data_IF_245268589647
#
_entry.id   IF_245268589647
#
_cell.length_a   1.000
_cell.length_b   1.000
_cell.length_c   1.000
_cell.angle_alpha   90.00
_cell.angle_beta   90.00
_cell.angle_gamma   90.00
#
_symmetry.space_group_name_H-M   'P 1'
#
loop_
_entity.id
_entity.type
_entity.pdbx_description
1 polymer ?
#
# COMPACT_ATOMS: atom_id res chain seq x y z
N UNK A 1 35.90 -42.10 51.51
CA UNK A 1 34.52 -41.70 51.40
C UNK A 1 34.56 -40.56 50.53
N UNK A 2 34.94 -39.96 49.43
CA UNK A 2 35.46 -38.90 49.24
C UNK A 2 34.47 -38.49 48.18
N UNK A 3 34.34 -37.14 48.72
CA UNK A 3 33.24 -36.52 47.58
C UNK A 3 34.04 -35.01 47.18
N UNK A 4 34.46 -34.87 45.85
CA UNK A 4 35.08 -33.90 45.84
C UNK A 4 34.75 -33.82 44.20
N UNK A 5 33.04 -32.62 43.92
CA UNK A 5 33.00 -31.56 42.99
C UNK A 5 33.25 -31.59 41.67
N UNK A 6 32.49 -31.45 40.31
CA UNK A 6 32.89 -31.47 39.40
C UNK A 6 32.60 -29.81 39.36
N UNK A 7 33.17 -28.90 38.45
CA UNK A 7 33.34 -27.33 38.24
C UNK A 7 31.72 -27.39 37.39
N UNK A 8 30.80 -26.62 37.68
CA UNK A 8 29.45 -25.97 36.55
C UNK A 8 30.33 -25.09 35.91
N UNK A 9 30.03 -25.58 34.34
CA UNK A 9 30.57 -23.95 33.92
C UNK A 9 29.37 -23.26 33.17
N UNK A 10 29.28 -22.56 33.75
CA UNK A 10 27.90 -21.61 33.41
C UNK A 10 28.18 -20.64 32.08
N UNK A 11 27.99 -21.23 31.06
CA UNK A 11 28.05 -20.45 29.50
C UNK A 11 27.17 -19.47 29.26
N UNK A 12 27.55 -18.33 29.92
CA UNK A 12 27.38 -17.35 29.69
C UNK A 12 26.64 -16.59 27.96
N UNK A 13 25.69 -17.03 27.68
CA UNK A 13 25.67 -16.61 26.28
C UNK A 13 24.89 -14.98 26.38
N UNK A 14 26.18 -14.20 25.82
CA UNK A 14 25.80 -12.65 26.07
C UNK A 14 24.96 -12.54 24.67
N UNK A 15 23.98 -12.22 24.38
CA UNK A 15 23.05 -11.63 23.64
C UNK A 15 23.41 -10.13 23.38
N UNK A 16 24.17 -9.83 22.62
CA UNK A 16 23.87 -8.52 21.90
C UNK A 16 23.34 -7.97 20.87
N UNK A 17 22.25 -7.46 22.12
CA UNK A 17 21.09 -6.68 21.27
C UNK A 17 21.68 -5.91 20.05
N UNK A 18 21.75 -5.74 19.16
CA UNK A 18 21.90 -4.75 17.84
C UNK A 18 20.66 -4.03 18.09
N UNK A 19 20.89 -2.90 19.15
CA UNK A 19 20.16 -1.82 19.02
C UNK A 19 20.44 -0.96 17.86
N UNK A 20 18.77 -1.09 17.22
CA UNK A 20 18.95 -0.29 15.57
C UNK A 20 19.05 0.73 16.29
N UNK A 21 19.73 2.45 16.42
CA UNK A 21 19.57 3.00 16.41
C UNK A 21 18.47 3.97 16.13
N UNK A 22 17.75 3.93 17.53
CA UNK A 22 16.23 5.36 17.05
C UNK A 22 16.34 6.17 16.74
N UNK A 23 16.38 6.48 15.32
CA UNK A 23 16.30 7.77 14.73
C UNK A 23 15.11 8.79 15.24
N UNK A 24 14.95 9.15 16.43
CA UNK A 24 14.15 10.78 16.60
C UNK A 24 14.30 10.95 15.81
N UNK A 25 13.80 11.47 14.40
CA UNK A 25 13.63 12.64 13.58
C UNK A 25 12.50 13.40 14.60
N UNK A 26 12.55 14.59 15.08
CA UNK A 26 11.58 15.47 15.83
C UNK A 26 10.68 15.67 14.87
N UNK A 27 9.71 15.74 15.19
CA UNK A 27 8.74 15.96 14.46
C UNK A 27 8.77 17.52 14.13
N UNK A 28 9.62 17.82 13.09
CA UNK A 28 9.45 18.48 12.28
C UNK A 28 8.20 18.83 11.62
N UNK A 29 7.62 20.42 10.74
CA UNK A 29 7.09 20.05 9.42
C UNK A 29 8.48 20.35 8.50
N UNK A 30 7.93 19.24 7.85
CA UNK A 30 8.61 19.42 6.97
C UNK A 30 8.22 20.00 5.45
N UNK A 31 9.32 21.13 5.33
CA UNK A 31 8.59 21.86 4.20
C UNK A 31 8.19 21.38 2.70
N UNK A 32 7.51 21.82 2.00
CA UNK A 32 6.83 21.30 0.96
C UNK A 32 8.34 20.14 0.16
N UNK A 33 8.40 19.04 0.12
CA UNK A 33 9.79 18.17 -0.04
C UNK A 33 10.14 18.50 -1.47
N UNK A 34 11.46 18.65 -1.38
CA UNK A 34 12.07 19.16 -2.69
C UNK A 34 11.73 17.67 -3.37
N UNK A 35 11.40 18.17 -5.05
CA UNK A 35 11.45 17.26 -5.79
C UNK A 35 12.96 16.15 -6.12
N UNK A 36 13.54 15.92 -5.39
CA UNK A 36 14.80 15.26 -5.24
C UNK A 36 14.55 14.04 -5.54
N UNK A 37 14.90 13.71 -7.18
CA UNK A 37 14.60 12.40 -7.81
C UNK A 37 16.04 11.80 -6.64
N UNK A 38 15.63 10.29 -6.18
CA UNK A 38 16.79 9.50 -5.80
C UNK A 38 17.31 9.24 -7.11
N UNK A 39 18.68 9.02 -6.80
CA UNK A 39 20.13 8.63 -8.10
C UNK A 39 19.34 6.74 -7.76
N UNK A 40 18.61 6.27 -8.97
CA UNK A 40 18.21 4.60 -9.03
C UNK A 40 19.25 3.76 -9.04
N UNK A 41 20.52 4.05 -8.98
CA UNK A 41 21.58 3.28 -8.70
C UNK A 41 21.65 2.97 -7.22
N UNK A 42 21.39 3.95 -6.37
CA UNK A 42 21.41 3.57 -4.93
C UNK A 42 20.04 2.68 -4.06
N UNK A 43 19.14 2.64 -4.99
CA UNK A 43 17.69 1.93 -4.60
C UNK A 43 18.01 0.38 -4.90
N UNK A 44 17.67 0.00 -3.25
CA UNK A 44 17.55 -1.25 -3.21
C UNK A 44 16.03 -2.09 -3.95
N UNK A 45 16.52 -2.78 -5.05
CA UNK A 45 15.82 -3.68 -5.86
C UNK A 45 14.88 -4.79 -5.17
N UNK A 46 15.26 -5.50 -4.02
CA UNK A 46 15.21 -6.79 -3.70
C UNK A 46 14.10 -6.25 -2.40
N UNK A 47 13.93 -4.90 -2.28
CA UNK A 47 13.11 -4.99 -1.47
C UNK A 47 11.89 -3.31 -1.17
N UNK A 48 11.28 -3.60 -0.43
CA UNK A 48 10.14 -2.30 -0.67
C UNK A 48 10.20 -1.04 0.15
N UNK A 49 9.69 0.24 0.33
CA UNK A 49 9.02 0.97 1.76
C UNK A 49 7.78 0.63 1.43
N UNK A 50 7.34 0.92 2.35
CA UNK A 50 6.09 0.90 2.85
C UNK A 50 5.59 2.27 3.55
N UNK A 51 4.41 3.15 2.93
CA UNK A 51 4.35 4.30 3.12
C UNK A 51 2.78 3.90 3.65
N UNK A 52 2.24 4.55 4.82
CA UNK A 52 1.20 4.29 5.36
C UNK A 52 0.42 5.84 5.79
N UNK A 53 -0.35 6.27 5.27
CA UNK A 53 -1.46 7.39 5.30
C UNK A 53 -2.32 7.42 6.25
N UNK A 54 -1.52 7.86 7.80
CA UNK A 54 -2.22 8.29 8.60
C UNK A 54 -2.96 9.57 8.79
N UNK A 55 -4.41 9.34 9.73
CA UNK A 55 -5.22 10.95 9.39
C UNK A 55 -5.56 10.98 11.00
N UNK A 56 -6.75 9.79 11.26
CA UNK A 56 -7.60 9.89 12.68
C UNK A 56 -6.55 9.54 13.47
N UNK A 57 -6.82 10.44 14.71
CA UNK A 57 -6.11 9.43 16.28
C UNK A 57 -6.83 8.60 16.67
N UNK A 58 -8.28 8.39 15.96
CA UNK A 58 -9.26 7.19 16.37
C UNK A 58 -8.08 5.82 16.01
N UNK A 59 -7.61 5.79 14.85
CA UNK A 59 -7.10 4.91 14.08
C UNK A 59 -5.53 4.23 14.95
N UNK A 60 -4.82 5.29 15.75
CA UNK A 60 -3.50 5.01 16.84
C UNK A 60 -3.72 3.44 17.03
N UNK A 61 -4.68 3.06 17.57
CA UNK A 61 -4.14 1.63 18.10
C UNK A 61 -4.13 0.64 16.81
N UNK A 62 -4.95 0.82 16.11
CA UNK A 62 -5.00 0.08 14.49
C UNK A 62 -3.72 0.20 14.22
N UNK A 63 -2.91 1.46 13.98
CA UNK A 63 -1.69 1.89 13.28
C UNK A 63 -0.83 0.74 14.00
N UNK A 64 -0.72 1.17 15.18
CA UNK A 64 0.67 0.11 15.65
C UNK A 64 0.05 -1.60 14.55
N UNK A 65 -0.94 -2.28 14.86
CA UNK A 65 -0.85 -3.39 13.95
C UNK A 65 -0.79 -3.57 12.88
N UNK A 66 -0.76 -2.54 11.94
CA UNK A 66 -0.64 -2.70 10.60
C UNK A 66 0.97 -2.26 10.47
N UNK A 67 1.56 -1.08 11.01
CA UNK A 67 2.37 -1.10 10.76
C UNK A 67 3.50 -2.42 11.45
N UNK A 68 3.60 -2.63 12.31
CA UNK A 68 4.17 -4.11 12.98
C UNK A 68 3.42 -5.28 11.85
N UNK A 69 2.54 -5.27 11.02
CA UNK A 69 2.26 -6.36 10.15
C UNK A 69 3.36 -6.03 8.71
N UNK A 70 3.74 -5.20 8.60
CA UNK A 70 4.20 -4.68 7.49
C UNK A 70 6.13 -5.08 8.16
N UNK A 71 6.25 -4.34 9.25
CA UNK A 71 7.35 -4.18 9.24
C UNK A 71 7.83 -5.68 9.66
N UNK A 72 7.46 -6.85 9.94
CA UNK A 72 7.58 -7.93 9.99
C UNK A 72 8.15 -8.87 8.83
N UNK A 73 7.53 -8.46 7.28
CA UNK A 73 7.67 -9.01 5.93
C UNK A 73 8.91 -8.96 5.58
N UNK A 74 10.48 -9.85 5.16
CA UNK A 74 10.98 -9.68 5.07
C UNK A 74 11.01 -8.86 3.83
N UNK A 75 10.78 -8.62 2.75
CA UNK A 75 10.63 -7.91 1.45
C UNK A 75 10.63 -6.59 1.39
N UNK A 76 9.67 -5.86 3.06
CA UNK A 76 10.16 -4.48 3.46
C UNK A 76 11.37 -4.30 4.07
N UNK A 77 11.88 -2.85 3.82
CA UNK A 77 13.14 -2.84 4.08
C UNK A 77 12.78 -1.51 5.04
N UNK A 78 11.63 -0.84 4.68
CA UNK A 78 11.28 0.11 5.73
C UNK A 78 9.37 0.68 5.75
N UNK A 79 9.10 0.82 7.04
CA UNK A 79 8.09 1.56 7.25
C UNK A 79 8.02 2.90 7.63
N UNK A 80 7.25 3.70 6.64
CA UNK A 80 6.83 5.38 7.17
C UNK A 80 5.16 5.22 7.21
N UNK A 81 4.96 5.80 8.54
CA UNK A 81 3.72 6.35 8.95
C UNK A 81 3.87 8.10 8.63
N UNK A 82 3.16 8.23 7.43
CA UNK A 82 2.84 9.48 7.01
C UNK A 82 1.71 10.17 7.72
N UNK A 83 1.83 11.07 8.73
CA UNK A 83 0.74 11.38 9.69
C UNK A 83 0.26 12.81 8.64
N UNK A 84 -0.96 12.77 7.96
CA UNK A 84 -1.51 13.94 7.22
C UNK A 84 -2.39 14.91 8.06
N UNK A 85 -2.91 14.59 9.33
CA UNK A 85 -3.34 15.47 9.78
C UNK A 85 -2.56 16.94 10.63
N UNK A 86 -2.56 17.98 10.22
CA UNK A 86 -2.15 18.99 11.02
C UNK A 86 -2.39 19.23 12.20
N UNK A 87 -3.55 18.88 12.49
CA UNK A 87 -4.41 19.47 14.07
C UNK A 87 -3.69 18.52 15.29
N UNK A 88 -3.30 17.42 14.75
CA UNK A 88 -2.61 16.58 16.28
C UNK A 88 -1.83 17.07 16.74
N UNK A 89 -1.84 17.44 18.35
CA UNK A 89 -0.84 17.57 18.76
C UNK A 89 0.49 16.78 18.87
N UNK A 90 1.67 17.64 19.50
CA UNK A 90 2.70 17.14 19.20
C UNK A 90 3.09 16.09 20.09
N UNK A 91 2.36 16.01 21.03
CA UNK A 91 2.16 14.55 22.34
C UNK A 91 1.86 13.54 21.87
N UNK A 92 0.22 13.84 21.02
CA UNK A 92 -0.25 12.75 20.72
C UNK A 92 0.94 11.74 19.34
N UNK A 93 0.98 12.58 19.18
CA UNK A 93 2.39 11.99 18.00
C UNK A 93 3.59 11.31 18.58
N UNK A 94 4.23 11.98 19.35
CA UNK A 94 5.05 11.32 20.42
C UNK A 94 4.67 10.19 21.17
N UNK A 95 3.59 10.00 21.66
CA UNK A 95 2.62 8.81 22.42
C UNK A 95 2.18 7.79 20.82
N UNK A 96 2.15 7.81 19.86
CA UNK A 96 2.10 6.99 18.41
C UNK A 96 3.41 6.80 18.29
N UNK A 97 4.58 7.47 18.21
CA UNK A 97 5.86 7.00 18.18
C UNK A 97 6.37 5.81 19.29
N UNK A 98 5.94 5.92 20.17
CA UNK A 98 5.96 4.78 21.23
C UNK A 98 5.41 3.47 21.20
N UNK A 99 6.43 2.34 20.48
CA UNK A 99 6.08 1.14 20.07
C UNK A 99 5.42 0.69 18.91
N UNK A 100 5.88 2.17 18.12
CA UNK A 100 5.24 1.84 16.15
C UNK A 100 6.79 1.28 15.66
N UNK A 101 6.35 0.41 15.10
CA UNK A 101 7.10 -0.20 13.61
C UNK A 101 7.01 0.55 12.90
N UNK A 102 7.32 1.65 12.79
CA UNK A 102 7.49 2.80 11.43
C UNK A 102 8.48 3.54 11.73
N UNK A 103 8.88 4.81 11.00
CA UNK A 103 9.14 6.04 11.15
C UNK A 103 8.09 7.09 10.61
N UNK A 104 8.23 8.03 11.80
CA UNK A 104 6.89 8.98 11.20
C UNK A 104 7.19 10.07 10.95
N UNK A 105 6.40 10.47 9.71
CA UNK A 105 6.64 11.82 8.97
C UNK A 105 5.39 12.59 9.55
N UNK A 106 5.36 14.03 9.60
CA UNK A 106 4.47 14.91 9.71
C UNK A 106 4.27 15.61 8.04
N UNK A 107 2.61 15.36 7.78
CA UNK A 107 2.38 15.73 6.40
C UNK A 107 2.58 17.77 6.58
N UNK A 108 3.11 18.31 5.67
CA UNK A 108 2.80 20.08 5.64
C UNK A 108 1.09 19.98 5.72
N UNK A 109 0.23 19.29 5.51
CA UNK A 109 -1.15 19.56 5.09
C UNK A 109 -2.07 18.35 4.99
N UNK A 110 -3.26 17.94 5.35
CA UNK A 110 -4.41 17.49 5.02
C UNK A 110 -4.29 16.70 3.38
N UNK A 111 -3.23 17.20 2.74
CA UNK A 111 -3.25 17.03 1.24
C UNK A 111 -3.10 15.72 0.66
N UNK A 112 -3.93 14.63 0.29
CA UNK A 112 -3.86 13.01 -0.15
C UNK A 112 -3.14 12.94 -0.93
N UNK A 113 -2.18 14.39 -2.17
CA UNK A 113 -0.96 13.86 -2.40
C UNK A 113 0.67 13.54 -1.99
N UNK A 114 0.40 13.67 -0.45
CA UNK A 114 1.54 13.80 -0.12
C UNK A 114 1.99 12.13 0.36
N UNK A 115 0.69 11.11 -0.13
CA UNK A 115 1.85 9.98 -0.55
C UNK A 115 2.21 9.37 -1.44
N UNK A 116 2.50 10.34 -2.55
CA UNK A 116 3.37 9.66 -3.38
C UNK A 116 4.36 10.71 -3.41
N UNK A 117 4.89 11.85 -2.97
CA UNK A 117 6.23 12.25 -2.67
C UNK A 117 7.40 11.42 -3.09
N UNK A 118 8.66 11.73 -3.45
CA UNK A 118 9.76 10.58 -3.77
C UNK A 118 10.74 11.21 -1.91
N UNK A 119 9.68 10.97 -0.46
CA UNK A 119 10.55 11.06 0.23
C UNK A 119 12.00 10.48 0.65
N UNK A 120 12.70 11.41 0.99
CA UNK A 120 14.08 11.08 1.17
C UNK A 120 14.62 9.86 1.94
N UNK A 121 13.74 9.74 2.63
CA UNK A 121 13.56 8.33 3.15
C UNK A 121 13.41 7.04 2.84
N UNK A 122 12.79 7.35 1.41
CA UNK A 122 12.69 5.75 0.36
C UNK A 122 13.78 5.51 -0.02
N UNK A 123 14.18 4.23 -0.05
CA UNK A 123 15.82 3.37 -0.06
C UNK A 123 15.65 2.51 -0.70
N UNK A 124 13.91 2.72 -1.77
CA UNK A 124 14.28 1.25 -2.72
C UNK A 124 13.50 1.80 -3.98
N UNK A 125 13.13 0.77 -4.82
CA UNK A 125 12.73 0.79 -6.16
C UNK A 125 11.02 0.74 -6.27
N UNK A 126 10.93 -0.13 -5.58
CA UNK A 126 9.20 -0.80 -5.13
C UNK A 126 9.00 0.20 -3.74
N UNK A 127 8.05 1.18 -4.06
CA UNK A 127 7.24 1.58 -3.13
C UNK A 127 5.36 0.98 -2.77
N UNK A 128 4.75 0.41 -1.70
CA UNK A 128 4.52 0.27 -1.13
C UNK A 128 3.25 1.23 -0.38
N UNK A 129 2.13 1.81 -1.26
CA UNK A 129 1.21 2.70 -0.83
C UNK A 129 0.16 1.56 0.03
N UNK A 130 -0.65 2.13 1.04
CA UNK A 130 -1.44 1.96 1.89
C UNK A 130 -1.90 2.81 2.77
N UNK A 131 -3.61 2.87 3.04
CA UNK A 131 -4.13 3.13 4.14
C UNK A 131 -4.44 2.76 5.51
N UNK A 132 -4.75 3.95 6.84
CA UNK A 132 -4.36 3.33 8.04
C UNK A 132 -5.70 2.18 8.35
N UNK A 133 -6.48 1.92 7.76
CA UNK A 133 -7.34 1.08 7.94
C UNK A 133 -7.23 -0.49 7.15
N UNK A 134 -6.15 -0.35 6.78
CA UNK A 134 -6.25 -1.93 5.78
C UNK A 134 -4.91 -2.86 6.62
N UNK A 135 -5.43 -3.78 7.17
CA UNK A 135 -4.46 -4.71 7.97
C UNK A 135 -4.24 -5.60 6.59
N UNK A 136 -2.83 -6.07 6.50
CA UNK A 136 -2.88 -7.47 5.26
C UNK A 136 -2.24 -8.37 6.33
N UNK A 137 -2.09 -10.06 5.11
CA UNK A 137 -1.33 -10.93 5.79
C UNK A 137 0.05 -10.87 4.89
N UNK A 138 1.17 -11.33 5.77
CA UNK A 138 2.36 -11.31 5.42
C UNK A 138 2.54 -11.67 4.27
N UNK A 139 2.03 -13.39 3.74
CA UNK A 139 2.02 -13.98 2.53
C UNK A 139 0.95 -12.96 1.52
N UNK A 140 0.29 -12.45 1.84
CA UNK A 140 -0.39 -11.65 0.75
C UNK A 140 1.16 -10.28 0.03
N UNK A 141 1.75 -9.35 1.20
CA UNK A 141 2.88 -8.72 1.24
C UNK A 141 3.45 -9.79 0.46
N UNK A 142 4.25 -10.42 1.10
CA UNK A 142 5.44 -11.11 0.00
C UNK A 142 5.03 -11.41 -1.51
N UNK A 143 3.49 -12.54 -1.65
CA UNK A 143 2.82 -12.20 -3.15
C UNK A 143 2.81 -11.11 -4.22
N UNK A 144 2.17 -10.21 -3.76
CA UNK A 144 2.28 -8.52 -3.95
C UNK A 144 3.67 -8.47 -4.90
N UNK A 145 4.65 -8.28 -3.82
CA UNK A 145 5.87 -7.67 -4.08
C UNK A 145 6.27 -8.84 -4.95
N UNK A 146 6.04 -10.07 -5.07
CA UNK A 146 6.76 -11.00 -5.83
C UNK A 146 5.88 -11.21 -7.44
N UNK A 147 4.72 -10.36 -7.84
CA UNK A 147 4.63 -10.00 -8.83
C UNK A 147 4.98 -9.26 -9.34
N UNK A 148 5.00 -7.79 -8.42
CA UNK A 148 5.77 -6.66 -8.58
C UNK A 148 6.73 -6.71 -8.86
N UNK A 149 7.98 -7.28 -8.42
CA UNK A 149 9.24 -7.73 -9.39
C UNK A 149 9.35 -8.38 -10.50
N UNK A 150 8.25 -8.97 -11.48
CA UNK A 150 8.05 -9.44 -12.44
C UNK A 150 7.24 -8.55 -13.56
N UNK A 151 6.69 -7.61 -13.11
CA UNK A 151 6.08 -6.48 -13.98
C UNK A 151 6.39 -5.38 -13.34
N UNK A 152 7.25 -4.33 -12.77
CA UNK A 152 7.63 -3.47 -12.38
C UNK A 152 7.11 -2.32 -12.29
N UNK A 153 6.99 -1.87 -13.74
CA UNK A 153 6.12 -0.66 -14.41
C UNK A 153 5.06 -0.98 -14.23
N UNK A 154 4.12 -1.55 -13.51
CA UNK A 154 2.99 -1.51 -13.46
C UNK A 154 2.71 -1.80 -12.02
N UNK A 155 1.05 -1.15 -11.83
CA UNK A 155 0.78 -0.94 -10.45
C UNK A 155 0.40 -2.15 -10.02
N UNK A 156 0.44 -2.77 -8.91
CA UNK A 156 -0.24 -3.87 -8.62
C UNK A 156 -0.65 -4.07 -6.64
N UNK A 157 -1.85 -4.15 -6.86
CA UNK A 157 -2.45 -4.68 -5.49
C UNK A 157 -3.93 -4.80 -5.77
N UNK A 158 -4.60 -5.32 -4.71
CA UNK A 158 -5.76 -5.77 -4.16
C UNK A 158 -7.12 -5.67 -4.91
N UNK A 159 -7.18 -4.00 -4.67
CA UNK A 159 -8.59 -3.25 -4.59
C UNK A 159 -8.68 -3.07 -6.30
N UNK A 160 -9.41 -3.72 -6.68
CA UNK A 160 -9.77 -3.04 -8.12
C UNK A 160 -11.11 -2.30 -8.21
N UNK A 161 -10.66 -1.44 -9.31
CA UNK A 161 -11.87 -0.77 -9.80
C UNK A 161 -11.40 -0.56 -11.29
N UNK A 162 -12.94 0.63 -11.78
CA UNK A 162 -12.60 0.20 -13.38
C UNK A 162 -13.14 1.87 -13.92
N UNK A 163 -13.03 2.54 -15.06
CA UNK A 163 -13.38 3.37 -15.95
C UNK A 163 -14.16 2.92 -16.59
N UNK A 164 -15.71 3.49 -17.47
CA UNK A 164 -16.46 3.00 -18.46
C UNK A 164 -16.63 4.95 -19.28
N UNK A 165 -16.68 4.74 -20.61
CA UNK A 165 -17.75 5.38 -20.94
C UNK A 165 -19.41 5.54 -21.18
N UNK A 166 -20.09 6.33 -20.18
CA UNK A 166 -21.15 6.36 -20.29
C UNK A 166 -21.50 7.07 -22.05
N UNK A 167 -22.50 5.88 -22.97
CA UNK A 167 -22.83 6.42 -24.07
C UNK A 167 -23.78 7.45 -23.65
N UNK A 168 -24.56 7.20 -22.84
CA UNK A 168 -26.01 8.06 -22.75
C UNK A 168 -25.52 9.43 -21.75
N UNK A 169 -24.63 9.49 -21.28
CA UNK A 169 -24.14 10.51 -20.68
C UNK A 169 -23.26 11.87 -21.57
N UNK A 170 -22.52 11.01 -22.54
CA UNK A 170 -21.59 10.97 -22.94
C UNK A 170 -19.65 11.47 -22.46
N UNK A 171 -19.88 10.89 -21.33
CA UNK A 171 -18.99 11.07 -20.13
C UNK A 171 -18.25 10.12 -19.69
N UNK A 172 -17.00 10.08 -19.44
CA UNK A 172 -15.93 8.59 -18.36
C UNK A 172 -16.76 8.83 -17.13
N UNK A 173 -16.91 7.66 -16.60
CA UNK A 173 -17.86 7.02 -15.41
C UNK A 173 -17.06 6.52 -14.53
N UNK A 174 -16.82 6.17 -13.32
CA UNK A 174 -16.26 5.46 -12.56
C UNK A 174 -17.29 4.28 -11.44
N UNK A 175 -16.99 3.20 -12.04
CA UNK A 175 -17.37 1.88 -12.06
C UNK A 175 -16.74 1.09 -11.37
N UNK A 176 -17.67 -0.36 -10.60
CA UNK A 176 -17.01 -1.39 -9.97
C UNK A 176 -17.15 -2.34 -10.74
N UNK A 177 -16.94 -2.72 -12.17
CA UNK A 177 -17.12 -4.09 -12.50
C UNK A 177 -16.37 -5.10 -12.46
N UNK A 178 -16.65 -6.66 -12.60
CA UNK A 178 -16.17 -7.36 -11.97
C UNK A 178 -14.74 -8.26 -13.11
N UNK A 179 -15.39 -7.60 -14.28
CA UNK A 179 -14.49 -8.93 -15.67
C UNK A 179 -14.36 -7.62 -16.15
N UNK A 180 -13.42 -6.84 -15.62
CA UNK A 180 -12.25 -6.19 -16.08
C UNK A 180 -11.94 -4.52 -15.23
N UNK A 181 -10.92 -4.01 -14.88
CA UNK A 181 -10.29 -3.56 -14.06
C UNK A 181 -9.77 -2.20 -14.51
N UNK A 182 -9.19 -0.97 -14.32
CA UNK A 182 -8.57 -0.34 -14.42
C UNK A 182 -7.46 0.58 -13.92
N UNK A 183 -8.20 0.82 -12.56
CA UNK A 183 -7.49 1.23 -11.47
C UNK A 183 -7.40 0.74 -10.33
N UNK A 184 -5.99 0.26 -9.85
CA UNK A 184 -6.17 -0.11 -8.62
C UNK A 184 -6.01 0.77 -7.62
N UNK A 185 -6.86 0.80 -6.10
CA UNK A 185 -7.13 1.61 -4.69
C UNK A 185 -5.72 1.80 -4.32
N UNK A 186 -5.32 2.75 -3.78
CA UNK A 186 -4.32 3.47 -2.35
C UNK A 186 -4.29 2.60 -1.52
N UNK A 187 -5.40 1.88 -1.00
CA UNK A 187 -5.48 1.16 0.00
C UNK A 187 -4.75 -0.37 0.10
N UNK A 188 -3.71 -0.74 -0.89
CA UNK A 188 -2.89 -1.39 -0.91
C UNK A 188 -2.21 -1.31 -2.77
N UNK A 189 -0.84 -0.56 -2.89
CA UNK A 189 -0.87 -0.70 -4.00
C UNK A 189 0.29 0.05 -4.04
N UNK A 190 1.22 -1.44 -4.91
CA UNK A 190 2.86 -1.18 -5.23
C UNK A 190 2.83 -0.34 -6.23
N UNK A 191 4.20 0.54 -6.38
CA UNK A 191 4.62 1.01 -7.22
C UNK A 191 5.88 1.09 -7.65
N UNK A 192 7.03 1.61 -8.96
CA UNK A 192 7.64 1.77 -8.96
C UNK A 192 8.05 3.49 -7.90
N UNK A 193 9.16 3.80 -7.45
CA UNK A 193 9.15 5.00 -7.55
C UNK A 193 9.27 6.33 -8.33
N UNK A 194 9.69 5.71 -9.38
CA UNK A 194 8.92 6.79 -10.76
C UNK A 194 8.35 7.22 -10.90
N UNK A 195 7.10 6.46 -10.86
CA UNK A 195 5.92 6.85 -10.38
C UNK A 195 5.59 8.09 -9.56
N UNK A 196 6.37 7.96 -8.51
CA UNK A 196 6.08 8.71 -6.96
C UNK A 196 6.55 10.14 -8.38
N UNK A 197 7.91 9.81 -8.75
CA UNK A 197 8.55 11.32 -8.82
C UNK A 197 7.64 12.06 -9.83
N UNK A 198 6.98 11.16 -11.47
CA UNK A 198 6.19 11.54 -11.69
C UNK A 198 4.71 12.32 -11.59
N UNK A 199 4.07 12.15 -10.71
CA UNK A 199 3.00 12.25 -9.89
C UNK A 199 3.04 13.24 -9.24
N UNK A 200 4.34 13.61 -8.54
CA UNK A 200 4.33 14.86 -7.63
C UNK A 200 5.42 15.92 -8.06
N UNK A 201 6.21 16.21 -9.40
CA UNK A 201 7.15 16.20 -9.61
C UNK A 201 7.10 16.50 -11.47
N UNK A 202 6.54 16.42 -12.01
CA UNK A 202 6.13 16.56 -13.65
C UNK A 202 5.16 17.60 -13.35
N UNK A 203 5.01 19.00 -14.13
CA UNK A 203 4.61 19.55 -14.08
C UNK A 203 2.97 19.59 -15.40
N UNK A 204 3.32 18.40 -16.01
CA UNK A 204 1.72 18.10 -16.80
C UNK A 204 0.68 17.77 -15.77
N UNK A 205 0.80 17.17 -14.54
CA UNK A 205 0.13 16.67 -13.49
C UNK A 205 -0.37 17.62 -12.26
N UNK A 206 0.71 18.85 -12.84
CA UNK A 206 0.22 19.99 -11.46
C UNK A 206 -1.50 20.29 -11.52
N UNK A 207 -1.88 20.78 -12.41
CA UNK A 207 -3.61 20.70 -12.50
C UNK A 207 -4.12 19.43 -11.69
N UNK A 208 -3.83 18.43 -12.81
CA UNK A 208 -4.64 17.12 -11.80
C UNK A 208 -4.38 17.06 -10.46
N UNK A 209 -3.10 17.36 -9.62
CA UNK A 209 -3.04 17.30 -8.15
C UNK A 209 -3.39 18.31 -7.80
N UNK A 210 -3.85 19.84 -8.48
CA UNK A 210 -4.76 20.54 -8.21
C UNK A 210 -6.35 20.50 -7.89
N UNK A 211 -6.80 19.16 -8.70
CA UNK A 211 -8.19 18.70 -8.96
C UNK A 211 -8.40 17.93 -7.53
N UNK A 212 -7.15 16.94 -6.87
CA UNK A 212 -7.10 16.31 -6.22
C UNK A 212 -6.88 16.54 -4.60
N UNK A 213 -6.54 17.73 -4.58
CA UNK A 213 -6.70 18.58 -3.87
C UNK A 213 -8.22 19.55 -3.37
N UNK A 214 -8.36 20.18 -4.10
CA UNK A 214 -9.47 20.62 -4.39
C UNK A 214 -11.18 19.61 -3.77
N UNK A 215 -11.08 18.77 -4.62
CA UNK A 215 -11.90 17.23 -4.11
C UNK A 215 -11.83 16.35 -3.02
N UNK A 216 -10.14 16.68 -2.40
CA UNK A 216 -9.75 16.38 -1.37
C UNK A 216 -9.97 14.38 -1.46
N UNK A 217 -10.22 13.41 -2.83
CA UNK A 217 -10.08 11.92 -3.02
C UNK A 217 -9.00 12.12 -4.70
N UNK A 218 -9.02 11.08 -5.05
CA UNK A 218 -8.73 10.85 -6.55
C UNK A 218 -7.65 10.69 -6.55
N UNK A 219 -6.44 11.00 -5.80
CA UNK A 219 -5.30 10.47 -6.01
C UNK A 219 -4.75 9.17 -6.47
N UNK A 220 -5.37 8.06 -5.60
CA UNK A 220 -5.30 7.30 -6.61
C UNK A 220 -5.95 6.73 -8.18
N UNK A 221 -6.99 7.26 -8.06
CA UNK A 221 -7.35 7.61 -9.75
C UNK A 221 -6.16 8.28 -10.52
N UNK A 222 -5.31 9.71 -10.23
CA UNK A 222 -4.58 10.23 -10.68
C UNK A 222 -3.50 8.98 -10.84
N UNK A 223 -3.39 8.72 -9.99
CA UNK A 223 -1.50 7.41 -9.69
C UNK A 223 -1.73 6.67 -11.01
N UNK A 224 -3.09 6.29 -11.01
CA UNK A 224 -3.37 5.36 -12.46
C UNK A 224 -3.27 5.95 -13.65
N UNK A 225 -3.88 6.98 -13.62
CA UNK A 225 -3.37 7.74 -15.06
C UNK A 225 -1.87 8.03 -15.18
N UNK A 226 -1.26 8.11 -14.58
CA UNK A 226 0.27 8.41 -14.15
C UNK A 226 1.10 7.35 -14.72
N UNK A 227 0.98 6.47 -14.09
CA UNK A 227 1.31 5.02 -14.83
C UNK A 227 0.29 4.58 -16.33
N UNK A 228 -0.71 4.57 -16.20
CA UNK A 228 -0.96 4.12 -17.46
C UNK A 228 -0.48 4.64 -18.74
N UNK A 229 -0.17 6.28 -18.46
CA UNK A 229 0.25 6.92 -19.58
C UNK A 229 2.00 6.60 -20.10
N UNK A 230 2.86 6.61 -19.18
CA UNK A 230 3.86 5.74 -19.31
C UNK A 230 4.33 4.91 -19.88
N UNK A 231 3.21 3.74 -19.31
CA UNK A 231 3.17 2.37 -19.86
C UNK A 231 2.37 1.65 -21.07
N UNK A 232 1.42 2.47 -21.18
CA UNK A 232 0.45 2.14 -22.14
C UNK A 232 -0.49 0.77 -21.74
N UNK A 233 0.20 0.07 -20.44
CA UNK A 233 -1.01 -1.27 -19.91
C UNK A 233 -1.55 -0.50 -18.95
N UNK A 234 -2.88 -1.62 -18.62
CA UNK A 234 -3.74 -1.50 -17.03
C UNK A 234 -2.98 -2.29 -15.88
N UNK A 235 -3.34 -1.79 -14.82
CA UNK A 235 -2.47 -2.42 -13.54
C UNK A 235 -2.77 -3.95 -13.52
N UNK A 236 -2.05 -4.37 -12.62
CA UNK A 236 -2.42 -5.88 -11.78
C UNK A 236 -3.17 -6.08 -10.70
N UNK A 237 -3.93 -6.98 -10.66
CA UNK A 237 -5.11 -7.35 -9.50
C UNK A 237 -4.30 -8.62 -9.27
N UNK A 238 -4.00 -8.25 -7.98
CA UNK A 238 -3.48 -10.02 -7.24
C UNK A 238 -4.19 -10.05 -6.05
N UNK A 239 -3.98 -11.90 -6.50
CA UNK A 239 -5.08 -12.23 -4.83
C UNK A 239 -4.71 -12.08 -3.99
N UNK A 240 -5.32 -12.25 -2.42
CA UNK A 240 -5.21 -12.17 -1.12
C UNK A 240 -4.42 -13.55 -0.58
N UNK A 241 -3.71 -13.72 -0.07
CA UNK A 241 -2.73 -15.36 0.34
C UNK A 241 -3.10 -15.05 1.68
N UNK A 242 -2.39 -16.12 2.76
CA UNK A 242 -2.62 -16.77 3.75
C UNK A 242 -4.15 -16.06 4.51
N UNK A 243 -4.37 -15.71 5.51
CA UNK A 243 -5.45 -14.98 6.27
C UNK A 243 -6.17 -13.80 5.57
N UNK A 244 -5.58 -13.44 4.37
CA UNK A 244 -6.67 -12.30 3.34
C UNK A 244 -6.02 -10.85 3.64
N UNK A 245 -6.64 -10.11 3.75
CA UNK A 245 -6.27 -8.69 3.81
C UNK A 245 -7.87 -8.22 4.61
N UNK A 246 -7.44 -7.58 6.14
CA UNK A 246 -8.53 -6.90 6.22
C UNK A 246 -8.84 -5.32 6.44
N UNK A 247 -9.75 -4.88 5.27
CA UNK A 247 -10.49 -3.71 5.51
C UNK A 247 -11.29 -3.33 6.31
N UNK A 248 -10.71 -2.41 7.47
CA UNK A 248 -11.82 -1.88 8.62
C UNK A 248 -12.48 -0.74 8.03
N UNK A 249 -11.90 -0.31 6.81
CA UNK A 249 -12.37 1.22 6.45
C UNK A 249 -13.75 1.20 5.83
N UNK A 250 -13.86 -0.25 5.32
CA UNK A 250 -14.96 -0.87 4.22
C UNK A 250 -16.23 -0.49 5.16
N UNK A 251 -17.11 0.04 4.10
CA UNK A 251 -18.58 0.94 5.18
C UNK A 251 -19.17 -0.32 5.42
N UNK A 252 -19.42 -2.01 5.08
CA UNK A 252 -20.19 -3.00 4.90
C UNK A 252 -19.56 -4.10 6.35
N UNK A 253 -18.86 -2.97 6.52
CA UNK A 253 -18.36 -3.74 8.16
C UNK A 253 -19.35 -3.46 8.97
N UNK A 254 -19.72 -4.44 9.83
CA UNK A 254 -20.53 -4.62 11.08
C UNK A 254 -19.51 -4.90 12.41
N UNK A 255 -19.97 -4.36 13.60
CA UNK A 255 -19.33 -3.92 14.91
C UNK A 255 -17.79 -3.71 14.79
N UNK A 256 -17.62 -2.51 14.18
CA UNK A 256 -16.12 -1.83 13.77
C UNK A 256 -16.80 -0.33 14.55
N UNK A 257 -16.07 -0.11 15.94
CA UNK A 257 -15.90 1.10 16.24
C UNK A 257 -16.79 2.51 15.51
N UNK A 258 -17.52 3.01 16.14
CA UNK A 258 -17.85 4.30 15.09
C UNK A 258 -17.11 4.90 15.07
N UNK A 259 -15.74 5.78 15.46
CA UNK A 259 -14.67 6.33 15.56
C UNK A 259 -13.93 6.40 14.22
N UNK A 260 -13.52 4.70 14.34
CA UNK A 260 -13.27 3.96 13.26
C UNK A 260 -13.73 4.30 11.86
N UNK A 261 -15.08 4.24 11.66
CA UNK A 261 -15.64 3.68 10.65
C UNK A 261 -16.37 5.29 10.05
N UNK A 262 -16.69 6.46 10.60
CA UNK A 262 -17.14 7.67 10.64
C UNK A 262 -15.83 8.47 9.71
N UNK A 263 -14.90 8.16 10.16
CA UNK A 263 -13.22 9.31 9.34
C UNK A 263 -12.91 8.59 8.20
N UNK A 264 -14.13 7.66 7.38
CA UNK A 264 -13.68 7.01 6.18
C UNK A 264 -14.16 8.17 4.73
N UNK A 265 -13.50 8.37 4.23
CA UNK A 265 -13.82 9.07 3.13
C UNK A 265 -14.47 8.78 1.96
N UNK A 266 -15.19 7.23 1.97
CA UNK A 266 -16.04 6.57 1.31
C UNK A 266 -17.76 6.19 2.21
N UNK A 267 -17.60 7.03 3.37
CA UNK A 267 -18.61 6.81 4.30
C UNK A 267 -19.89 6.63 3.72
N UNK A 268 -19.58 8.09 2.46
CA UNK A 268 -21.33 8.44 1.99
C UNK A 268 -20.61 7.98 0.24
N UNK A 269 -21.08 6.66 0.76
CA UNK A 269 -21.09 5.92 -0.70
C UNK A 269 -21.87 6.37 -1.93
N UNK A 270 -22.94 7.24 -2.20
CA UNK A 270 -23.59 7.80 -3.09
C UNK A 270 -22.51 8.74 -3.51
N UNK A 271 -22.44 9.80 -2.83
CA UNK A 271 -21.71 10.81 -3.64
C UNK A 271 -20.40 11.06 -3.85
N UNK A 272 -19.54 10.25 -3.14
CA UNK A 272 -18.24 9.43 -2.98
C UNK A 272 -17.99 8.77 -4.00
N UNK A 273 -19.14 7.90 -4.99
CA UNK A 273 -18.43 7.45 -6.68
C UNK A 273 -18.90 8.60 -7.30
N UNK A 274 -19.60 9.14 -7.38
CA UNK A 274 -20.33 10.51 -8.20
C UNK A 274 -18.95 11.25 -8.60
N UNK A 275 -17.99 11.94 -7.43
CA UNK A 275 -17.39 12.52 -7.53
C UNK A 275 -15.68 11.63 -7.57
N UNK A 276 -15.90 10.71 -7.45
CA UNK A 276 -14.79 9.31 -8.52
C UNK A 276 -15.00 9.51 -9.70
N UNK A 277 -16.27 9.62 -10.45
CA UNK A 277 -16.14 10.22 -11.70
C UNK A 277 -16.45 11.39 -12.39
N UNK A 278 -16.52 12.63 -11.24
CA UNK A 278 -15.95 13.50 -11.78
C UNK A 278 -14.63 14.11 -12.34
N UNK A 279 -13.84 13.13 -10.72
CA UNK A 279 -12.32 13.11 -11.15
C UNK A 279 -11.89 12.88 -12.41
N UNK A 280 -12.54 11.68 -12.97
CA UNK A 280 -12.08 10.97 -14.31
C UNK A 280 -12.50 12.04 -15.12
N UNK A 281 -13.34 12.62 -15.47
CA UNK A 281 -13.59 13.82 -16.43
C UNK A 281 -12.86 14.87 -16.77
N UNK A 282 -12.37 15.16 -15.45
CA UNK A 282 -11.82 16.39 -14.64
C UNK A 282 -10.05 16.23 -15.66
N UNK A 283 -9.91 14.58 -15.00
CA UNK A 283 -8.04 14.74 -15.36
C UNK A 283 -8.29 14.30 -16.73
N UNK A 284 -9.12 13.48 -17.57
CA UNK A 284 -9.51 13.31 -18.92
C UNK A 284 -9.38 14.82 -19.80
N UNK A 285 -9.88 16.21 -19.07
CA UNK A 285 -10.11 17.15 -19.82
C UNK A 285 -8.66 18.10 -19.70
N UNK A 286 -8.34 18.05 -18.31
CA UNK A 286 -6.73 18.69 -18.24
C UNK A 286 -5.62 17.81 -18.71
N UNK A 287 -5.79 16.66 -19.15
CA UNK A 287 -4.49 15.84 -19.50
C UNK A 287 -4.92 15.97 -21.02
N UNK A 288 -6.10 15.98 -21.99
CA UNK A 288 -6.58 16.03 -22.80
C UNK A 288 -6.57 14.80 -23.56
N UNK A 289 -6.63 13.45 -22.52
CA UNK A 289 -6.48 12.04 -23.21
C UNK A 289 -6.94 11.27 -22.09
N UNK A 290 -7.66 10.24 -22.63
CA UNK A 290 -7.72 8.91 -21.58
C UNK A 290 -6.72 7.94 -21.80
N UNK A 291 -6.06 8.12 -20.68
CA UNK A 291 -4.73 6.94 -20.61
C UNK A 291 -4.76 5.69 -20.15
N UNK A 292 -5.63 5.87 -19.17
CA UNK A 292 -6.40 4.53 -18.28
C UNK A 292 -6.54 3.04 -19.39
N UNK A 293 -6.48 2.06 -19.13
CA UNK A 293 -6.05 0.58 -19.70
C UNK A 293 -6.42 0.02 -19.08
N UNK A 294 -7.46 -1.14 -19.58
CA UNK A 294 -8.40 -2.30 -18.94
C UNK A 294 -7.21 -3.38 -18.80
N UNK A 295 -7.22 -4.24 -17.82
CA UNK A 295 -6.57 -5.48 -17.55
C UNK A 295 -7.91 -6.11 -16.92
N UNK A 296 -7.64 -7.71 -17.46
CA UNK A 296 -8.48 -8.71 -17.57
C UNK A 296 -7.86 -9.99 -16.43
N UNK A 297 -8.27 -10.25 -15.25
CA UNK A 297 -8.24 -11.62 -14.51
C UNK A 297 -7.60 -11.34 -13.70
N UNK A 298 -7.42 -11.98 -12.62
CA UNK A 298 -6.38 -11.44 -11.08
C UNK A 298 -5.17 -12.52 -10.93
N UNK A 299 -4.33 -12.22 -10.78
CA UNK A 299 -3.02 -12.79 -10.65
C UNK A 299 -3.18 -13.90 -9.00
N UNK A 300 -2.91 -14.84 -9.16
CA UNK A 300 -3.35 -15.60 -7.93
C UNK A 300 -1.84 -16.53 -7.82
N UNK A 301 -1.52 -16.65 -6.51
CA UNK A 301 -0.25 -17.70 -6.56
C UNK A 301 -0.48 -18.79 -6.97
N UNK A 302 -1.74 -19.82 -7.14
CA UNK A 302 -1.77 -21.06 -8.28
C UNK A 302 -3.22 -20.45 -8.54
N UNK A 303 -3.90 -21.34 -9.76
CA UNK A 303 -4.73 -21.34 -10.44
C UNK A 303 -5.21 -23.07 -10.70
N UNK A 304 -4.58 -23.70 -10.41
CA UNK A 304 -4.27 -25.34 -10.81
C UNK A 304 -4.95 -26.05 -9.62
N UNK A 305 -5.39 -27.25 -9.95
CA UNK A 305 -5.54 -28.52 -8.78
C UNK A 305 -4.50 -28.81 -8.50
N UNK A 306 -3.84 -28.20 -7.64
CA UNK A 306 -2.96 -28.35 -6.02
C UNK A 306 -3.07 -29.93 -5.49
N UNK A 307 -3.33 -30.89 -6.16
CA UNK A 307 -3.32 -31.96 -5.79
C UNK A 307 -2.60 -33.51 -6.20
N UNK A 308 -2.54 -34.82 -5.75
CA UNK A 308 -1.36 -35.72 -5.92
C UNK A 308 -1.79 -37.00 -6.05
N UNK A 309 -0.88 -37.71 -6.54
CA UNK A 309 -0.67 -38.81 -7.31
C UNK A 309 0.05 -40.21 -6.85
N UNK A 310 -0.63 -41.62 -6.20
CA UNK A 310 0.06 -42.23 -5.55
C UNK A 310 -0.38 -43.92 -5.96
N UNK A 311 0.00 -44.73 -6.62
CA UNK A 311 0.46 -45.75 -5.45
C UNK A 311 1.59 -47.09 -6.43
N UNK A 312 1.81 -47.94 -5.04
CA UNK A 312 3.13 -47.09 -4.69
C UNK A 312 3.41 -46.91 -3.46
N UNK A 313 2.34 -45.98 -2.65
CA UNK A 313 2.14 -45.67 -1.51
C UNK A 313 2.84 -44.11 -0.68
N UNK A 314 3.12 -43.03 -2.25
CA UNK A 314 3.48 -41.72 -1.63
C UNK A 314 2.88 -40.70 -2.96
N UNK A 315 1.48 -39.59 -2.65
CA UNK A 315 0.98 -39.10 -3.03
C UNK A 315 1.49 -37.86 -3.70
N UNK A 316 1.81 -37.39 -5.35
CA UNK A 316 2.61 -36.24 -5.57
C UNK A 316 2.20 -35.79 -6.91
N UNK A 317 1.67 -34.06 -6.99
CA UNK A 317 0.28 -33.62 -7.93
C UNK A 317 -0.11 -34.75 -8.71
N UNK A 318 -1.49 -34.99 -8.71
CA UNK A 318 -2.61 -35.78 -8.98
C UNK A 318 -3.48 -34.32 -9.64
N UNK A 319 -4.43 -33.75 -9.26
CA UNK A 319 -5.41 -33.45 -7.62
C UNK A 319 -5.31 -34.33 -6.51
N UNK A 320 -5.18 -35.32 -5.86
CA UNK A 320 -5.04 -35.87 -4.30
C UNK A 320 -5.76 -37.66 -4.44
N UNK A 321 -5.47 -38.25 -5.64
CA UNK A 321 -6.05 -40.04 -5.38
C UNK A 321 -4.59 -40.26 -5.62
N UNK A 322 -5.30 -41.95 -4.51
CA UNK A 322 -4.06 -42.75 -4.46
C UNK A 322 -5.21 -43.98 -4.74
N UNK A 323 -4.30 -45.10 -5.74
CA UNK A 323 -5.79 -46.15 -6.63
C UNK A 323 -5.29 -47.21 -5.41
N UNK A 324 -6.47 -47.21 -4.92
CA UNK A 324 -6.77 -48.66 -3.97
C UNK A 324 -5.87 -48.87 -2.82
#
# INVERSE_FOLDING_TARGET
>A
MNITIYPFFLLLAVITSLHMPILVISPRLIPDPPCNKPDPTTLRPDQMTVIISGFSEHRIPLLHTIAAAYAAAPEVAAVVLLWCNPSTSPQTLAHLTQNLSAVVLRAPSASLNYRFYPWRIIKTKAVLICDDDVVPDAASVAFAFNVWRSDPDRAIGFFARSHAYDVASKTWIYVMEKDKYSIILTKLMILNIEYLEKYSCDEQYAEARRIVEEKNNCEDILMNFVVAEGIRKGPVMVAAEGGGIRDYGDARNDGVSEGVREVGLSSRRGEHRKRRGECIREFHKVLGKMPLKYSYGKIVNDVGEQGLCQKGGKLVHCDQQHFR
#
